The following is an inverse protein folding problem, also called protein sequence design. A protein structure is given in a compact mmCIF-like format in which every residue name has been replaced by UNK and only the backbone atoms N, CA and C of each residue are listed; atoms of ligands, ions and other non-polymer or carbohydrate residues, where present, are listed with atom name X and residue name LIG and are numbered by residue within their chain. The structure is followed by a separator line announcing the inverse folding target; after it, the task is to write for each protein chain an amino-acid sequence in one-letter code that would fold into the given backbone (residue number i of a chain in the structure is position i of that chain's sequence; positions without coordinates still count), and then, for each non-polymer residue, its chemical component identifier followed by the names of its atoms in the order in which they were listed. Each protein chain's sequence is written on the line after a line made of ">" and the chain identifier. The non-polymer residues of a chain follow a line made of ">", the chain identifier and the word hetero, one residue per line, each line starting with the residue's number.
data_IF_048483271168
#
_entry.id   IF_048483271168
#
_cell.length_a   1.000
_cell.length_b   1.000
_cell.length_c   1.000
_cell.angle_alpha   90.00
_cell.angle_beta   90.00
_cell.angle_gamma   90.00
#
_symmetry.space_group_name_H-M   'P 1'
#
loop_
_entity.id
_entity.type
_entity.pdbx_description
1 polymer ?
#
# COMPACT_ATOMS: atom_id res chain seq x y z
N UNK A 1 20.66 42.74 -25.58
CA UNK A 1 19.59 42.25 -26.37
C UNK A 1 20.44 40.43 -26.37
N UNK A 2 19.54 39.82 -25.53
CA UNK A 2 19.68 38.38 -25.92
C UNK A 2 18.47 37.65 -25.23
N UNK A 3 17.84 37.19 -26.11
CA UNK A 3 16.25 36.61 -25.01
C UNK A 3 16.32 35.09 -24.69
N UNK A 4 15.28 34.69 -23.91
CA UNK A 4 15.01 33.62 -24.24
C UNK A 4 15.65 32.48 -23.11
N UNK A 5 15.16 32.59 -22.13
CA UNK A 5 14.28 31.30 -21.28
C UNK A 5 14.63 30.03 -21.76
N UNK A 6 14.76 29.29 -20.69
CA UNK A 6 14.28 27.62 -20.50
C UNK A 6 14.48 27.50 -18.62
N UNK A 7 13.98 27.22 -17.73
CA UNK A 7 13.84 26.52 -16.95
C UNK A 7 13.45 25.30 -17.23
N UNK A 8 14.39 24.34 -17.58
CA UNK A 8 14.10 22.32 -17.27
C UNK A 8 15.53 22.13 -16.80
N UNK A 9 15.45 21.35 -15.80
CA UNK A 9 14.90 20.19 -15.32
C UNK A 9 15.08 20.33 -13.93
N UNK A 10 14.51 19.77 -12.80
CA UNK A 10 14.53 19.17 -11.77
C UNK A 10 15.48 17.66 -11.59
N UNK A 11 16.03 17.90 -10.59
CA UNK A 11 16.54 16.38 -9.62
C UNK A 11 16.04 15.22 -10.29
N UNK A 12 17.45 15.00 -10.33
CA UNK A 12 17.66 13.10 -10.02
C UNK A 12 17.53 13.02 -9.04
N UNK A 13 16.08 12.74 -8.57
CA UNK A 13 15.65 11.59 -7.39
C UNK A 13 15.21 10.08 -7.91
N UNK A 14 16.44 9.41 -7.97
CA UNK A 14 16.71 7.86 -8.03
C UNK A 14 16.18 7.39 -6.50
N UNK A 15 15.02 7.77 -6.35
CA UNK A 15 14.70 6.83 -4.96
C UNK A 15 14.48 5.24 -5.98
N UNK A 16 15.19 5.12 -5.71
CA UNK A 16 15.16 3.46 -5.85
C UNK A 16 14.19 2.49 -4.68
N UNK A 17 12.90 2.89 -4.65
CA UNK A 17 11.81 1.93 -4.31
C UNK A 17 12.00 0.85 -4.29
N UNK A 18 12.66 0.33 -3.78
CA UNK A 18 12.52 -1.42 -3.18
C UNK A 18 11.05 -1.59 -2.17
N UNK A 19 10.35 -1.22 -3.24
CA UNK A 19 8.97 -2.44 -3.09
C UNK A 19 9.41 -3.37 -2.63
N UNK A 20 9.32 -3.84 -1.50
CA UNK A 20 9.44 -5.42 -1.09
C UNK A 20 8.96 -6.52 -2.43
N UNK A 21 9.87 -7.02 -2.68
CA UNK A 21 9.37 -7.81 -4.22
C UNK A 21 9.26 -9.46 -3.55
N UNK A 22 8.15 -9.61 -2.95
CA UNK A 22 7.19 -10.05 -2.30
C UNK A 22 5.41 -9.32 -2.03
N UNK A 23 4.50 -9.59 -2.85
CA UNK A 23 4.18 -10.92 -2.66
C UNK A 23 3.70 -10.94 -4.50
N UNK A 24 3.81 -11.80 -5.16
CA UNK A 24 3.42 -12.87 -6.05
C UNK A 24 3.34 -13.68 -5.80
N UNK A 25 3.04 -14.02 -3.95
CA UNK A 25 2.22 -15.29 -3.68
C UNK A 25 0.93 -15.27 -3.89
N UNK A 26 0.29 -15.94 -3.93
CA UNK A 26 -1.21 -15.88 -4.92
C UNK A 26 -1.70 -15.39 -3.88
N UNK A 27 -2.51 -13.94 -3.59
CA UNK A 27 -3.58 -13.36 -3.04
C UNK A 27 -5.16 -13.85 -3.75
N UNK A 28 -5.64 -14.45 -2.50
CA UNK A 28 -7.15 -15.03 -3.20
C UNK A 28 -8.54 -14.15 -2.42
N UNK A 29 -8.50 -12.81 -3.61
CA UNK A 29 -9.27 -11.86 -3.38
C UNK A 29 -10.52 -12.34 -3.06
N UNK A 30 -11.13 -13.49 -3.46
CA UNK A 30 -12.84 -13.59 -3.51
C UNK A 30 -13.54 -13.34 -1.88
N UNK A 31 -14.71 -13.16 -2.08
CA UNK A 31 -15.35 -12.73 -0.99
C UNK A 31 -15.15 -13.70 0.23
N UNK A 32 -15.34 -15.27 -0.25
CA UNK A 32 -15.45 -16.40 0.93
C UNK A 32 -13.96 -15.65 2.06
N UNK A 33 -12.68 -15.93 0.96
CA UNK A 33 -11.09 -15.16 1.77
C UNK A 33 -11.43 -14.01 2.59
N UNK A 34 -12.37 -12.95 2.57
CA UNK A 34 -12.84 -12.16 3.28
C UNK A 34 -13.22 -12.63 4.92
N UNK A 35 -13.86 -13.71 4.75
CA UNK A 35 -14.25 -13.75 5.94
C UNK A 35 -13.45 -15.27 6.51
N UNK A 36 -12.41 -15.45 6.53
CA UNK A 36 -11.25 -16.28 6.64
C UNK A 36 -10.05 -15.37 7.44
N UNK A 37 -9.84 -16.63 9.11
CA UNK A 37 -8.75 -16.31 9.28
C UNK A 37 -7.28 -15.72 8.82
N UNK A 38 -6.27 -15.38 9.14
CA UNK A 38 -4.79 -15.62 8.39
C UNK A 38 -4.53 -14.32 7.93
N UNK A 39 -3.41 -14.06 6.95
CA UNK A 39 -2.67 -12.97 7.01
C UNK A 39 -3.35 -11.97 5.60
N UNK A 40 -3.66 -10.93 6.10
CA UNK A 40 -4.57 -10.10 4.74
C UNK A 40 -3.73 -9.36 3.90
N UNK A 41 -3.91 -8.73 3.00
CA UNK A 41 -3.09 -8.11 2.11
C UNK A 41 -3.81 -6.49 2.03
N UNK A 42 -3.43 -5.77 2.09
CA UNK A 42 -3.94 -4.11 1.81
C UNK A 42 -2.88 -3.12 1.13
N UNK A 43 -3.04 -2.80 0.26
CA UNK A 43 -3.10 -1.47 -0.64
C UNK A 43 -3.35 -0.34 0.44
N UNK A 44 -2.55 0.25 1.03
CA UNK A 44 -2.37 1.11 2.26
C UNK A 44 -2.51 2.49 1.29
N UNK A 45 -3.51 3.76 0.70
CA UNK A 45 -3.39 4.52 0.54
C UNK A 45 -3.38 5.87 1.29
N UNK A 46 -2.52 6.88 1.56
CA UNK A 46 -2.21 7.88 2.01
C UNK A 46 -1.96 9.37 1.64
N UNK A 47 -2.87 10.16 2.58
CA UNK A 47 -2.77 11.69 1.81
C UNK A 47 -1.22 12.04 2.42
N UNK A 48 -0.60 12.74 1.23
CA UNK A 48 0.49 13.50 1.87
C UNK A 48 2.02 13.03 2.07
N UNK A 49 1.95 11.36 2.16
CA UNK A 49 2.76 10.50 2.25
C UNK A 49 2.77 9.28 0.93
N UNK A 50 3.45 8.53 0.97
CA UNK A 50 3.60 7.70 -0.37
C UNK A 50 2.80 5.78 0.04
N UNK A 51 2.13 6.10 -0.91
CA UNK A 51 1.59 4.79 -0.78
C UNK A 51 1.86 3.57 -0.64
N UNK A 52 1.34 2.84 0.38
CA UNK A 52 2.27 1.39 0.42
C UNK A 52 1.65 -0.21 0.61
N UNK A 53 1.92 -1.29 0.06
CA UNK A 53 1.03 -2.26 0.76
C UNK A 53 2.02 -3.15 2.04
N UNK A 54 0.66 -3.59 2.97
CA UNK A 54 1.27 -3.94 4.46
C UNK A 54 -0.03 -5.29 4.07
N UNK A 55 0.65 -6.18 5.03
CA UNK A 55 -0.24 -7.40 5.44
C UNK A 55 -0.66 -7.14 7.05
N UNK A 56 -1.57 -8.00 7.55
CA UNK A 56 -1.83 -7.65 8.79
C UNK A 56 -2.86 -9.25 9.48
N UNK A 57 -2.56 -9.22 10.26
CA UNK A 57 -2.74 -11.17 10.57
C UNK A 57 -4.13 -10.94 11.61
N UNK A 58 -5.59 -11.22 10.53
CA UNK A 58 -6.93 -11.11 11.44
C UNK A 58 -7.93 -12.42 11.53
N UNK A 59 -9.16 -12.72 12.33
CA UNK A 59 -9.69 -13.25 12.34
C UNK A 59 -10.27 -12.85 10.89
N UNK A 60 -10.59 -11.99 10.36
CA UNK A 60 -10.92 -12.20 9.33
C UNK A 60 -10.61 -10.30 8.65
N UNK A 61 -10.76 -10.32 7.45
CA UNK A 61 -9.95 -9.06 6.93
C UNK A 61 -10.72 -7.60 7.64
N UNK A 62 -11.72 -7.76 8.04
CA UNK A 62 -12.57 -6.49 8.73
C UNK A 62 -11.05 -6.16 10.16
N UNK A 63 -11.33 -7.27 10.76
CA UNK A 63 -10.43 -7.02 12.05
C UNK A 63 -8.73 -6.90 11.78
N UNK A 64 -8.05 -7.24 10.77
CA UNK A 64 -6.96 -7.04 9.91
C UNK A 64 -6.87 -5.42 9.33
N UNK A 65 -7.99 -4.98 8.79
CA UNK A 65 -8.18 -3.98 8.32
C UNK A 65 -8.10 -2.77 9.44
N UNK A 66 -8.70 -3.07 10.67
CA UNK A 66 -8.73 -2.37 11.78
C UNK A 66 -7.27 -2.27 12.28
N UNK A 67 -7.00 -3.35 12.40
CA UNK A 67 -5.54 -3.56 13.09
C UNK A 67 -4.73 -2.67 12.42
N UNK A 68 -4.70 -2.69 11.15
CA UNK A 68 -3.43 -2.12 10.44
C UNK A 68 -4.53 -0.23 10.18
N UNK A 69 -5.18 -0.37 10.06
CA UNK A 69 -5.59 1.03 10.66
C UNK A 69 -5.15 2.07 11.42
N UNK A 70 -5.23 1.09 12.63
CA UNK A 70 -4.68 1.48 13.87
C UNK A 70 -2.96 1.86 13.99
N UNK A 71 -2.26 1.44 12.89
CA UNK A 71 -1.16 1.47 13.22
C UNK A 71 -0.52 2.64 12.23
N UNK A 72 -1.44 2.82 11.08
CA UNK A 72 -0.87 3.77 9.88
C UNK A 72 -1.34 5.30 9.74
N UNK A 73 -2.40 5.37 11.04
CA UNK A 73 -2.99 6.65 11.55
C UNK A 73 -3.67 7.06 10.54
N UNK A 74 -4.30 8.31 10.60
CA UNK A 74 -5.44 8.75 9.96
C UNK A 74 -5.35 9.54 8.97
N UNK A 75 -4.83 9.68 8.20
CA UNK A 75 -3.90 10.15 6.82
C UNK A 75 -3.49 8.91 6.03
N UNK A 76 -4.27 7.54 6.24
CA UNK A 76 -3.91 6.17 5.75
C UNK A 76 -5.35 5.57 5.81
N UNK A 77 -5.78 4.82 4.20
CA UNK A 77 -6.45 4.16 4.49
C UNK A 77 -6.29 2.80 3.73
N UNK A 78 -6.14 1.66 4.92
CA UNK A 78 -6.08 0.45 4.19
C UNK A 78 -7.10 -0.60 3.07
N UNK A 79 -6.72 -0.58 2.29
CA UNK A 79 -7.75 -0.97 1.19
C UNK A 79 -7.42 -2.92 1.11
N UNK A 80 -8.56 -3.62 1.25
CA UNK A 80 -8.65 -5.13 1.08
C UNK A 80 -8.09 -5.79 0.08
N UNK A 81 -6.74 -5.91 -0.45
CA UNK A 81 -6.49 -6.72 -2.03
C UNK A 81 -6.83 -8.45 -2.03
N UNK A 82 -6.58 -8.94 -0.60
CA UNK A 82 -6.53 -10.49 -1.01
C UNK A 82 -6.34 -11.07 0.47
N UNK A 83 -6.72 -12.31 0.83
CA UNK A 83 -6.10 -13.42 1.82
C UNK A 83 -4.12 -13.64 1.27
N UNK A 84 -3.53 -13.29 1.77
CA UNK A 84 -1.90 -13.67 1.56
C UNK A 84 -2.26 -15.38 2.10
N UNK A 85 -1.73 -15.87 1.06
CA UNK A 85 -1.38 -17.25 0.92
C UNK A 85 0.10 -17.54 1.86
#
# INVERSE_FOLDING_TARGET
>A
MKKFARFVALAAVVSMSVAPAAMAAGIDSSWDAMAKSGNHQFYVWCTGKADTTATEQGSNAKDAQTKLAAKVGNTCWPVWQGLAG
#
